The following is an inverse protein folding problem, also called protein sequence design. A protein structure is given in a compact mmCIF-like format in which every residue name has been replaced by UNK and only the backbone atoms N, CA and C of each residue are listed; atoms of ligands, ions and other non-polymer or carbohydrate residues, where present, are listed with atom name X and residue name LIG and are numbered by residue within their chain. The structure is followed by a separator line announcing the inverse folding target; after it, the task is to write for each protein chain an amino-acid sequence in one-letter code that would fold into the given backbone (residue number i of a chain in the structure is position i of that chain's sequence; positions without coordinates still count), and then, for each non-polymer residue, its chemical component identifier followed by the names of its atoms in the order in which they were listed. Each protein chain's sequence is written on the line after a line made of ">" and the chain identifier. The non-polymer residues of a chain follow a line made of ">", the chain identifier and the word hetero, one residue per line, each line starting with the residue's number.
data_IF_170042492124
#
_entry.id   IF_170042492124
#
_cell.length_a   1.000
_cell.length_b   1.000
_cell.length_c   1.000
_cell.angle_alpha   90.00
_cell.angle_beta   90.00
_cell.angle_gamma   90.00
#
_symmetry.space_group_name_H-M   'P 1'
#
loop_
_entity.id
_entity.type
_entity.pdbx_description
1 polymer ?
#
# COMPACT_ATOMS: atom_id res chain seq x y z
N UNK A 1 6.27 -4.05 22.13
CA UNK A 1 6.53 -3.49 21.35
C UNK A 1 6.36 -4.41 20.10
N UNK A 2 6.51 -5.68 20.11
CA UNK A 2 5.90 -6.73 19.01
C UNK A 2 4.36 -6.04 18.56
N UNK A 3 3.71 -6.27 19.48
CA UNK A 3 2.22 -5.80 19.34
C UNK A 3 1.68 -4.31 18.05
N UNK A 4 3.04 -3.65 18.54
CA UNK A 4 2.64 -2.10 18.00
C UNK A 4 2.86 -2.81 16.91
N UNK A 5 3.95 -3.09 15.92
CA UNK A 5 4.28 -3.74 14.51
C UNK A 5 3.13 -4.11 14.18
N UNK A 6 2.69 -5.11 14.61
CA UNK A 6 1.60 -5.67 14.06
C UNK A 6 0.41 -4.82 13.96
N UNK A 7 0.03 -4.03 14.69
CA UNK A 7 -1.17 -2.59 14.26
C UNK A 7 -0.18 -2.20 13.43
N UNK A 8 1.08 -1.41 13.22
CA UNK A 8 1.36 -0.85 12.24
C UNK A 8 1.11 -1.12 10.85
N UNK A 9 1.25 -2.91 10.40
CA UNK A 9 1.02 -3.82 9.50
C UNK A 9 -0.29 -3.44 8.75
N UNK A 10 -1.17 -3.83 10.47
CA UNK A 10 -2.57 -3.69 10.11
C UNK A 10 -3.62 -2.60 9.60
N UNK A 11 -2.63 -1.35 10.55
CA UNK A 11 -3.47 0.10 9.61
C UNK A 11 -2.96 0.18 8.37
N UNK A 12 -1.72 0.68 8.22
CA UNK A 12 -1.13 0.20 6.61
C UNK A 12 -2.20 -0.34 5.67
N UNK A 13 -2.36 -1.72 5.68
CA UNK A 13 -2.67 -2.60 5.14
C UNK A 13 -4.55 -2.51 4.85
N UNK A 14 -4.90 -1.66 5.73
CA UNK A 14 -5.98 -1.48 5.75
C UNK A 14 -6.49 -0.65 5.05
N UNK A 15 -5.82 0.23 5.21
CA UNK A 15 -5.90 1.76 3.98
C UNK A 15 -6.00 0.80 2.52
N UNK A 16 -5.32 -0.09 2.00
CA UNK A 16 -5.37 -0.22 0.72
C UNK A 16 -6.00 -1.54 0.67
N UNK A 17 -6.66 -1.96 1.36
CA UNK A 17 -7.71 -3.01 1.33
C UNK A 17 -9.29 -2.23 1.22
N UNK A 18 -9.66 -1.12 2.06
CA UNK A 18 -10.50 -0.81 2.00
C UNK A 18 -10.32 0.50 0.79
N UNK A 19 -9.19 0.69 -0.18
CA UNK A 19 -9.22 1.75 -1.47
C UNK A 19 -10.06 0.53 -1.95
N UNK A 20 -9.27 -1.00 -2.27
CA UNK A 20 -9.39 -2.02 -3.05
C UNK A 20 -11.17 -2.25 -3.23
N UNK A 21 -11.58 -1.99 -1.79
CA UNK A 21 -13.25 -2.26 -1.76
C UNK A 21 -14.12 -1.33 -2.49
N UNK A 22 -13.46 0.34 -2.35
CA UNK A 22 -14.58 1.73 -2.41
C UNK A 22 -14.35 1.44 -4.12
N UNK A 23 -13.24 0.89 -4.71
CA UNK A 23 -13.28 1.12 -6.44
C UNK A 23 -13.92 -0.38 -6.94
N UNK A 24 -13.69 -1.12 -6.01
CA UNK A 24 -14.90 -2.43 -6.79
C UNK A 24 -16.14 -2.11 -6.52
N UNK A 25 -16.43 -1.42 -6.31
CA UNK A 25 -17.97 -1.04 -5.85
C UNK A 25 -18.64 -0.14 -6.67
N UNK A 26 -17.77 0.71 -7.36
CA UNK A 26 -17.22 2.23 -7.53
C UNK A 26 -16.13 2.11 -9.13
N UNK A 27 -16.77 0.86 -9.47
CA UNK A 27 -15.59 0.73 -11.08
C UNK A 27 -16.19 1.93 -11.72
N UNK A 28 -16.82 2.63 -12.39
CA UNK A 28 -17.23 3.21 -13.81
C UNK A 28 -16.16 4.58 -12.85
N UNK A 29 -16.17 5.38 -11.97
CA UNK A 29 -15.40 6.39 -11.31
C UNK A 29 -14.01 5.85 -11.26
N UNK A 30 -13.82 5.14 -11.09
CA UNK A 30 -12.33 4.74 -11.01
C UNK A 30 -11.99 4.50 -12.14
N UNK A 31 -12.76 3.90 -12.96
CA UNK A 31 -11.57 3.94 -14.51
C UNK A 31 -11.69 5.45 -15.17
N UNK A 32 -12.89 5.99 -15.14
CA UNK A 32 -12.99 7.68 -16.08
C UNK A 32 -11.67 8.27 -15.04
N UNK A 33 -11.56 8.15 -14.30
CA UNK A 33 -10.49 8.80 -13.06
C UNK A 33 -9.19 8.31 -14.06
N UNK A 34 -9.22 7.08 -14.00
CA UNK A 34 -7.91 6.40 -14.89
C UNK A 34 -7.89 6.99 -16.26
N UNK A 35 -9.06 7.01 -16.83
CA UNK A 35 -8.58 7.29 -18.36
C UNK A 35 -8.43 9.01 -18.66
N UNK A 36 -8.65 9.55 -17.47
CA UNK A 36 -8.58 11.08 -17.21
C UNK A 36 -7.17 11.49 -17.06
N UNK A 37 -6.75 10.24 -16.76
CA UNK A 37 -4.93 10.54 -16.16
C UNK A 37 -4.25 9.93 -17.20
N UNK A 38 -4.90 9.22 -18.15
CA UNK A 38 -3.82 8.44 -19.36
C UNK A 38 -3.38 7.09 -19.06
N UNK A 39 -4.32 6.67 -17.87
CA UNK A 39 -3.80 5.18 -17.66
C UNK A 39 -4.81 4.33 -18.03
N UNK A 40 -4.38 3.07 -19.00
CA UNK A 40 -5.47 2.13 -19.45
C UNK A 40 -5.97 1.78 -18.39
N UNK A 41 -7.52 1.35 -19.10
CA UNK A 41 -8.04 1.33 -18.03
C UNK A 41 -8.23 -0.68 -17.87
N UNK A 42 -7.71 -1.55 -18.98
CA UNK A 42 -7.20 -2.32 -18.38
C UNK A 42 -6.57 -2.94 -16.88
N UNK A 43 -5.89 -1.60 -16.49
CA UNK A 43 -5.03 -1.78 -15.27
C UNK A 43 -6.20 -1.91 -14.28
N UNK A 44 -7.06 -1.50 -14.13
CA UNK A 44 -8.31 -1.64 -13.15
C UNK A 44 -8.07 -2.66 -12.20
N UNK A 45 -8.67 -4.05 -12.96
CA UNK A 45 -8.90 -5.27 -12.09
C UNK A 45 -7.44 -5.52 -11.04
N UNK A 46 -5.90 -5.75 -12.27
CA UNK A 46 -5.03 -6.27 -11.57
C UNK A 46 -4.56 -5.20 -10.58
N UNK A 47 -4.85 -3.76 -10.65
CA UNK A 47 -4.49 -3.10 -9.62
C UNK A 47 -5.16 -3.41 -8.25
N UNK A 48 -6.81 -3.80 -8.61
CA UNK A 48 -7.16 -4.13 -7.32
C UNK A 48 -6.89 -5.21 -6.34
N UNK A 49 -6.90 -5.89 -7.55
CA UNK A 49 -5.96 -7.99 -6.92
C UNK A 49 -4.80 -7.16 -6.46
N UNK A 50 -3.99 -6.70 -6.67
CA UNK A 50 -2.51 -6.09 -6.16
C UNK A 50 -2.77 -5.30 -4.78
N UNK A 51 -3.87 -4.68 -4.69
CA UNK A 51 -4.07 -4.19 -3.31
C UNK A 51 -4.82 -4.59 -2.66
N UNK A 52 -5.29 -5.48 -3.11
CA UNK A 52 -5.83 -6.85 -2.16
C UNK A 52 -4.97 -7.65 -1.68
N UNK A 53 -3.83 -8.72 -2.56
CA UNK A 53 -3.05 -9.71 -2.12
C UNK A 53 -2.27 -9.28 -1.57
N UNK A 54 -1.35 -7.82 -1.78
CA UNK A 54 0.03 -7.58 -1.01
C UNK A 54 -0.08 -7.18 0.66
N UNK A 55 -1.08 -6.09 0.50
CA UNK A 55 -1.36 -5.95 2.06
C UNK A 55 -1.89 -6.85 2.89
N UNK A 56 -2.59 -8.46 2.44
CA UNK A 56 -2.90 -9.09 3.73
C UNK A 56 -1.30 -10.29 3.89
N UNK A 57 -0.40 -9.92 2.52
CA UNK A 57 0.68 -10.94 3.17
C UNK A 57 1.47 -9.83 3.73
N UNK A 58 1.77 -8.40 3.79
CA UNK A 58 2.21 -7.14 5.06
C UNK A 58 1.69 -7.64 6.21
N UNK A 59 0.12 -8.01 6.57
CA UNK A 59 -0.52 -8.35 7.54
C UNK A 59 -0.03 -9.46 8.37
N UNK A 60 -0.28 -10.57 7.50
CA UNK A 60 0.34 -11.66 7.85
C UNK A 60 2.23 -11.72 8.01
N UNK A 61 2.36 -10.66 7.61
CA UNK A 61 4.22 -10.70 7.49
C UNK A 61 5.09 -11.52 7.35
N UNK A 62 4.31 -12.15 6.19
CA UNK A 62 5.34 -12.71 4.82
C UNK A 62 5.70 -12.23 3.89
N UNK A 63 6.78 -12.29 3.91
CA UNK A 63 7.61 -11.21 2.71
C UNK A 63 7.89 -10.00 2.96
N UNK A 64 7.77 -9.55 4.01
CA UNK A 64 7.34 -8.55 4.48
C UNK A 64 8.15 -7.02 3.87
N UNK A 65 9.37 -7.13 3.81
CA UNK A 65 10.11 -6.24 2.90
C UNK A 65 9.91 -6.21 1.80
N UNK A 66 9.45 -7.53 0.90
CA UNK A 66 9.22 -7.77 -0.62
C UNK A 66 7.59 -6.82 -0.68
N UNK A 67 7.13 -7.31 0.33
CA UNK A 67 5.46 -6.59 0.34
C UNK A 67 5.69 -4.84 0.20
N UNK A 68 5.66 -4.38 1.50
CA UNK A 68 6.29 -3.13 1.56
C UNK A 68 6.92 -2.05 0.73
N UNK A 69 8.26 -3.16 -0.12
CA UNK A 69 8.56 -2.37 -0.88
C UNK A 69 7.67 -2.15 -2.17
N UNK A 70 6.88 -3.27 -2.67
CA UNK A 70 5.75 -3.49 -3.85
C UNK A 70 4.87 -2.12 -3.36
N UNK A 71 4.22 -1.98 -1.99
CA UNK A 71 3.57 -0.89 -1.42
C UNK A 71 3.93 0.20 -2.16
N UNK A 72 5.16 0.50 -1.05
CA UNK A 72 6.03 1.80 -1.61
C UNK A 72 5.90 2.07 -3.31
N UNK A 73 6.56 1.22 -3.92
CA UNK A 73 6.72 1.94 -5.22
C UNK A 73 5.10 2.14 -5.86
N UNK A 74 4.19 1.30 -5.68
CA UNK A 74 2.65 1.21 -5.59
C UNK A 74 2.18 3.14 -5.41
N UNK A 75 2.59 3.15 -4.33
CA UNK A 75 1.48 3.95 -3.54
C UNK A 75 2.60 5.83 -4.62
N UNK A 76 3.96 5.67 -4.65
CA UNK A 76 4.87 6.86 -4.92
C UNK A 76 4.05 6.85 -6.34
N UNK A 77 4.13 5.51 -7.50
CA UNK A 77 3.81 5.44 -8.78
C UNK A 77 2.52 6.56 -8.95
N UNK A 78 1.28 5.81 -8.10
CA UNK A 78 0.11 6.68 -7.92
C UNK A 78 -0.12 8.05 -7.67
N UNK A 79 0.74 8.37 -6.48
CA UNK A 79 0.76 9.64 -6.54
C UNK A 79 1.57 10.70 -7.18
N UNK A 80 2.43 10.64 -8.24
CA UNK A 80 3.32 11.23 -8.80
C UNK A 80 1.82 11.30 -10.42
N UNK A 81 1.53 10.35 -10.31
CA UNK A 81 0.22 10.11 -11.46
C UNK A 81 -1.11 10.60 -11.53
N UNK A 82 -1.42 11.11 -10.79
CA UNK A 82 -2.85 11.45 -9.97
C UNK A 82 -2.90 12.64 -8.89
N UNK A 83 -1.91 12.83 -7.97
CA UNK A 83 -1.88 13.47 -7.00
C UNK A 83 -0.90 14.25 -6.83
N UNK A 84 0.63 14.66 -7.84
CA UNK A 84 1.16 15.41 -8.12
C UNK A 84 1.06 16.93 -9.13
N UNK A 85 -0.46 16.42 -9.65
CA UNK A 85 -0.78 17.62 -10.48
C UNK A 85 -1.05 18.92 -9.56
N UNK A 86 -1.47 20.28 -9.69
CA UNK A 86 -2.16 21.04 -8.97
C UNK A 86 -2.08 21.22 -6.75
N UNK A 87 -1.08 20.48 -6.71
CA UNK A 87 -1.16 20.75 -5.03
C UNK A 87 -0.83 21.94 -4.41
N UNK A 88 -0.23 22.49 -5.39
CA UNK A 88 0.02 23.91 -4.54
C UNK A 88 -1.68 25.09 -4.50
N UNK A 89 -2.41 24.38 -5.56
CA UNK A 89 -3.89 25.27 -6.53
C UNK A 89 -4.48 24.68 -5.58
N UNK A 90 -4.54 23.73 -5.08
CA UNK A 90 -5.86 22.46 -5.01
C UNK A 90 -5.25 21.77 -2.96
N UNK A 91 -5.80 22.42 -1.94
CA UNK A 91 -5.62 21.70 -0.78
C UNK A 91 -5.92 20.57 -0.65
N UNK A 92 -6.83 19.96 -1.10
CA UNK A 92 -7.24 18.27 -1.09
C UNK A 92 -5.99 17.79 -1.71
N UNK A 93 -5.84 17.56 -2.84
CA UNK A 93 -4.50 17.45 -3.22
C UNK A 93 -3.24 17.62 -2.74
N UNK A 94 -2.63 18.82 -2.19
CA UNK A 94 -1.94 18.77 -1.23
C UNK A 94 -1.87 17.57 0.21
N UNK A 95 -3.04 17.97 0.84
CA UNK A 95 -3.36 17.02 1.68
C UNK A 95 -2.93 15.32 1.08
N UNK A 96 -4.11 14.72 0.22
CA UNK A 96 -3.11 13.44 -0.79
C UNK A 96 -1.78 13.11 -0.34
N UNK A 97 -1.52 14.36 -1.17
CA UNK A 97 -0.22 13.73 -1.61
C UNK A 97 0.48 13.49 0.06
N UNK A 98 0.44 14.54 1.04
CA UNK A 98 1.78 14.46 2.00
C UNK A 98 0.52 13.38 2.76
N UNK A 99 -0.41 12.63 2.89
CA UNK A 99 -0.74 11.67 3.01
C UNK A 99 -0.28 10.04 2.58
N UNK A 100 -0.04 10.33 1.52
CA UNK A 100 0.78 9.45 0.97
C UNK A 100 2.24 9.12 0.98
N UNK A 101 2.77 10.30 1.23
CA UNK A 101 4.47 10.30 2.08
C UNK A 101 4.43 9.81 2.92
N UNK A 102 3.59 10.05 4.10
CA UNK A 102 3.59 9.65 5.27
C UNK A 102 3.47 7.80 5.22
N UNK A 103 2.43 7.31 4.23
CA UNK A 103 2.34 5.79 3.90
C UNK A 103 3.66 5.57 3.68
N UNK A 104 4.35 6.16 2.78
CA UNK A 104 5.55 5.26 2.21
C UNK A 104 6.54 5.36 3.18
N UNK A 105 6.53 6.44 4.18
CA UNK A 105 7.32 6.41 4.73
C UNK A 105 7.20 5.50 6.21
N UNK A 106 6.16 5.27 6.55
CA UNK A 106 5.91 4.11 7.53
C UNK A 106 6.11 2.82 6.80
N UNK A 107 6.02 2.47 5.32
CA UNK A 107 6.29 1.20 4.52
C UNK A 107 8.06 1.07 4.43
N UNK A 108 8.93 2.30 4.10
CA UNK A 108 10.23 2.57 4.82
C UNK A 108 10.73 1.98 5.77
N UNK A 109 9.85 2.21 6.68
CA UNK A 109 10.45 1.89 8.32
C UNK A 109 10.44 0.30 8.52
N UNK A 110 9.59 -0.52 7.26
CA UNK A 110 9.03 -1.58 7.85
C UNK A 110 10.20 -2.53 7.00
N UNK A 111 10.37 -1.79 5.53
CA UNK A 111 11.77 -1.95 4.89
C UNK A 111 12.91 -2.37 6.03
N UNK A 112 13.04 -1.44 6.54
CA UNK A 112 14.30 -1.42 7.24
C UNK A 112 14.26 -2.55 8.68
N UNK A 113 13.09 -2.94 8.87
CA UNK A 113 13.66 -3.55 9.92
C UNK A 113 13.44 -4.99 9.97
N UNK A 114 13.96 -5.78 11.05
CA UNK A 114 14.04 -7.21 10.65
C UNK A 114 12.88 -7.80 11.35
N UNK A 115 12.64 -8.81 10.37
CA UNK A 115 11.05 -9.34 10.65
C UNK A 115 10.54 -10.10 12.40
N UNK A 116 9.50 -9.72 12.47
CA UNK A 116 9.37 -9.42 14.42
C UNK A 116 8.53 -11.13 14.74
N UNK A 117 8.77 -11.13 15.94
CA UNK A 117 7.93 -12.22 16.64
C UNK A 117 6.28 -12.94 16.03
N UNK A 118 5.55 -11.65 15.75
CA UNK A 118 4.26 -12.14 15.23
C UNK A 118 4.17 -11.99 13.91
N UNK A 119 5.02 -12.37 12.89
CA UNK A 119 5.30 -12.93 11.58
C UNK A 119 5.64 -13.76 11.06
N UNK A 120 5.21 -14.11 9.86
CA UNK A 120 5.53 -15.23 9.11
C UNK A 120 6.85 -15.35 8.46
N UNK A 121 7.34 -14.25 8.39
CA UNK A 121 8.81 -13.96 8.01
C UNK A 121 9.82 -14.66 9.07
N UNK A 122 9.11 -14.30 10.67
CA UNK A 122 10.27 -14.43 11.82
C UNK A 122 9.70 -15.98 11.92
N UNK A 123 8.75 -16.39 11.77
CA UNK A 123 8.13 -18.06 12.01
C UNK A 123 9.17 -19.26 11.15
N UNK A 124 9.26 -18.49 10.35
CA UNK A 124 10.00 -19.48 8.57
C UNK A 124 11.20 -19.66 8.99
N UNK A 125 11.87 -18.25 9.41
CA UNK A 125 13.27 -17.82 10.04
C UNK A 125 14.06 -18.79 10.91
N UNK A 126 13.12 -18.87 11.90
CA UNK A 126 13.20 -19.60 13.29
C UNK A 126 13.24 -21.18 12.80
N UNK A 127 12.38 -21.35 11.93
CA UNK A 127 12.21 -22.87 11.48
C UNK A 127 13.55 -23.08 10.67
N UNK A 128 14.12 -22.18 10.09
CA UNK A 128 15.43 -22.29 9.08
C UNK A 128 16.84 -22.30 9.83
N UNK A 129 16.84 -21.86 11.27
CA UNK A 129 17.96 -21.53 12.11
C UNK A 129 18.02 -23.18 12.87
N UNK A 130 16.78 -24.16 13.03
CA UNK A 130 17.11 -25.38 13.90
C UNK A 130 17.60 -26.43 12.40
#
# INVERSE_FOLDING_TARGET
>A
MHIVEVFGRIFISALFLIEAIRKFFNPDMSMMYMSDHGVPEFLFYPSIAFEIIIPLFLIAGYKTRISASLLAVFVLTVTLIFHSHHIIDDGMQLTIFLKNLAIIGGLLLIISNKPQICSVDYYLESKKGN
#
